data_IF_955702407611
#
_entry.id   IF_955702407611
#
_cell.length_a   1.000
_cell.length_b   1.000
_cell.length_c   1.000
_cell.angle_alpha   90.00
_cell.angle_beta   90.00
_cell.angle_gamma   90.00
#
_symmetry.space_group_name_H-M   'P 1'
#
loop_
_entity.id
_entity.type
_entity.pdbx_description
1 polymer ?
#
# COMPACT_ATOMS: atom_id res chain seq x y z
N UNK A 1 16.99 -13.14 -17.58
CA UNK A 1 15.76 -11.69 -17.86
C UNK A 1 15.44 -11.93 -16.76
N UNK A 2 15.58 -10.47 -15.95
CA UNK A 2 15.48 -10.19 -14.81
C UNK A 2 14.09 -10.06 -14.36
N UNK A 3 13.66 -11.01 -13.40
CA UNK A 3 12.33 -11.04 -12.75
C UNK A 3 11.79 -9.66 -11.75
N UNK A 4 10.54 -9.34 -11.87
CA UNK A 4 10.11 -7.99 -11.59
C UNK A 4 9.31 -8.11 -10.55
N UNK A 5 9.52 -7.69 -9.11
CA UNK A 5 8.43 -7.70 -7.54
C UNK A 5 8.10 -6.42 -8.09
N UNK A 6 6.92 -6.52 -7.79
CA UNK A 6 5.98 -5.83 -7.24
C UNK A 6 5.77 -5.46 -5.97
N UNK A 7 5.41 -3.96 -5.14
CA UNK A 7 5.28 -4.17 -3.68
C UNK A 7 4.34 -3.08 -3.80
N UNK A 8 3.17 -3.46 -2.98
CA UNK A 8 2.28 -2.53 -1.99
C UNK A 8 3.28 -1.22 -1.07
N UNK A 9 2.22 -0.58 -0.48
CA UNK A 9 3.48 0.89 -0.29
C UNK A 9 3.06 0.92 1.17
N UNK A 10 1.45 1.36 1.37
CA UNK A 10 0.89 1.32 2.67
C UNK A 10 0.54 -0.46 3.56
N UNK A 11 1.25 -0.03 4.78
CA UNK A 11 1.22 -1.58 5.38
C UNK A 11 2.22 -2.54 5.00
N UNK A 12 2.99 -2.30 3.29
CA UNK A 12 3.53 -3.52 3.00
C UNK A 12 5.34 -2.72 2.94
N UNK A 13 5.75 -1.92 3.01
CA UNK A 13 7.05 -1.23 2.58
C UNK A 13 6.90 -0.14 3.87
N UNK A 14 6.12 0.65 4.13
CA UNK A 14 6.38 1.98 4.88
C UNK A 14 4.67 1.52 5.82
N UNK A 15 4.85 1.98 7.42
CA UNK A 15 3.99 1.95 8.07
C UNK A 15 3.36 3.92 8.50
N UNK A 16 2.61 3.77 7.47
CA UNK A 16 1.62 5.23 7.42
C UNK A 16 0.56 5.29 8.31
N UNK A 17 0.32 4.11 8.66
CA UNK A 17 -1.12 4.69 9.59
C UNK A 17 -0.94 5.54 10.73
N UNK A 18 -0.06 6.21 10.91
CA UNK A 18 -0.16 7.67 12.13
C UNK A 18 -0.21 8.78 11.64
N UNK A 19 0.08 8.89 10.30
CA UNK A 19 -0.03 9.90 9.64
C UNK A 19 -1.37 10.15 8.84
N UNK A 20 -1.97 9.22 8.38
CA UNK A 20 -2.93 8.81 8.03
C UNK A 20 -4.28 9.13 8.98
N UNK A 21 -4.02 8.45 10.15
CA UNK A 21 -4.94 8.24 11.14
C UNK A 21 -5.34 9.73 11.57
N UNK A 22 -3.66 10.50 11.47
CA UNK A 22 -4.27 12.42 12.21
C UNK A 22 -4.86 13.19 10.85
N UNK A 23 -4.44 12.55 9.60
CA UNK A 23 -5.42 13.56 8.59
C UNK A 23 -6.66 12.84 9.02
N UNK A 24 -7.36 11.77 9.23
CA UNK A 24 -8.58 11.16 9.07
C UNK A 24 -9.15 12.56 10.30
N UNK A 25 -8.59 12.24 11.24
CA UNK A 25 -9.16 13.06 12.68
C UNK A 25 -9.04 14.41 12.56
N UNK A 26 -8.01 15.15 11.93
CA UNK A 26 -8.72 16.32 11.58
C UNK A 26 -9.48 17.08 10.26
N UNK A 27 -9.54 15.51 9.20
CA UNK A 27 -10.78 15.99 8.74
C UNK A 27 -12.54 15.99 9.11
N UNK A 28 -12.62 14.95 9.57
CA UNK A 28 -13.63 14.61 10.79
C UNK A 28 -14.25 15.21 11.80
N UNK A 29 -13.06 16.06 12.49
CA UNK A 29 -12.90 17.18 13.73
C UNK A 29 -13.35 18.29 13.32
N UNK A 30 -13.71 18.67 11.83
CA UNK A 30 -14.36 19.67 11.41
C UNK A 30 -16.06 19.78 11.32
N UNK A 31 -16.37 18.56 11.68
CA UNK A 31 -17.96 18.42 12.26
C UNK A 31 -17.98 17.68 13.52
N UNK A 32 -16.75 18.21 14.87
CA UNK A 32 -17.15 18.02 15.93
C UNK A 32 -17.19 16.27 16.12
N UNK A 33 -16.60 15.25 15.30
CA UNK A 33 -16.19 14.12 15.21
C UNK A 33 -15.32 13.58 15.64
N UNK A 34 -14.96 12.73 16.57
CA UNK A 34 -13.66 12.35 17.12
C UNK A 34 -13.75 11.18 16.33
N UNK A 35 -12.33 10.93 15.73
CA UNK A 35 -11.91 9.45 15.61
C UNK A 35 -11.04 8.98 16.54
N UNK A 36 -11.86 8.39 17.73
CA UNK A 36 -11.18 7.79 18.64
C UNK A 36 -10.25 6.55 18.94
N UNK A 37 -10.90 5.45 17.91
CA UNK A 37 -10.29 4.09 18.46
C UNK A 37 -8.92 3.94 16.96
N UNK A 38 -8.17 4.42 17.14
CA UNK A 38 -7.14 4.28 16.72
C UNK A 38 -6.39 3.49 15.92
N UNK A 39 -6.90 2.24 16.72
CA UNK A 39 -6.38 0.81 16.41
C UNK A 39 -7.47 0.16 15.50
N UNK A 40 -8.45 0.21 15.31
CA UNK A 40 -9.60 0.36 14.61
C UNK A 40 -9.32 0.92 13.35
N UNK A 41 -9.22 2.54 13.00
CA UNK A 41 -8.54 2.82 11.97
C UNK A 41 -7.34 2.30 11.30
N UNK A 42 -6.05 1.94 12.27
CA UNK A 42 -4.92 1.13 11.59
C UNK A 42 -5.56 0.01 10.95
N UNK A 43 -6.41 -0.61 11.44
CA UNK A 43 -6.60 -1.77 10.61
C UNK A 43 -7.18 -1.30 9.47
N UNK A 44 -7.89 -0.56 9.04
CA UNK A 44 -8.33 0.07 7.89
C UNK A 44 -8.31 0.68 6.63
N UNK A 45 -6.56 1.13 7.03
CA UNK A 45 -5.82 2.21 6.63
C UNK A 45 -5.70 1.71 4.67
N UNK A 46 -5.20 -0.25 4.67
CA UNK A 46 -5.48 -0.68 3.32
C UNK A 46 -6.37 -0.04 2.63
N UNK A 47 -7.40 0.35 3.10
CA UNK A 47 -8.88 0.76 2.04
C UNK A 47 -9.23 1.70 1.64
N UNK A 48 -7.90 2.58 1.96
CA UNK A 48 -7.76 3.96 1.72
C UNK A 48 -8.66 5.04 2.25
N UNK A 49 -8.52 6.07 2.39
CA UNK A 49 -8.82 7.61 3.02
C UNK A 49 -10.18 7.44 2.72
N UNK A 50 -11.07 7.38 1.94
CA UNK A 50 -12.49 7.49 2.26
C UNK A 50 -13.34 6.47 2.92
N UNK A 51 -12.55 5.47 2.98
CA UNK A 51 -13.07 4.48 4.11
C UNK A 51 -12.90 4.84 5.31
N UNK A 52 -11.44 5.39 5.66
CA UNK A 52 -11.19 5.79 6.71
C UNK A 52 -12.21 7.20 7.09
N UNK A 53 -12.19 7.79 6.40
CA UNK A 53 -13.41 8.73 6.77
C UNK A 53 -14.84 8.35 7.44
N UNK A 54 -15.26 7.28 6.61
CA UNK A 54 -16.53 6.76 6.49
C UNK A 54 -16.42 5.86 8.26
N UNK A 55 -15.52 5.56 8.18
CA UNK A 55 -15.18 4.19 9.38
C UNK A 55 -15.07 5.59 10.68
N UNK A 56 -14.27 6.79 10.76
CA UNK A 56 -14.21 7.43 11.67
C UNK A 56 -16.07 8.59 12.01
N UNK A 57 -16.41 8.59 11.04
CA UNK A 57 -17.43 9.90 10.63
C UNK A 57 -19.03 9.13 11.46
N UNK A 58 -19.00 7.84 10.91
CA UNK A 58 -19.71 6.96 11.16
C UNK A 58 -20.93 7.31 10.44
N UNK A 59 -22.35 7.57 11.12
CA UNK A 59 -23.88 7.96 11.07
C UNK A 59 -24.22 9.20 10.30
N UNK A 60 -24.71 9.66 9.53
CA UNK A 60 -25.16 10.56 8.76
C UNK A 60 -24.43 10.95 8.02
N UNK A 61 -23.28 10.71 7.51
CA UNK A 61 -22.10 11.14 6.40
C UNK A 61 -22.79 11.00 5.19
N UNK A 62 -23.39 12.00 4.46
CA UNK A 62 -24.00 12.34 2.91
C UNK A 62 -22.15 12.03 1.98
N UNK A 63 -23.04 11.99 0.88
CA UNK A 63 -22.50 11.57 -0.13
C UNK A 63 -21.26 13.09 -0.56
N UNK A 64 -22.14 13.96 -0.75
CA UNK A 64 -21.90 15.27 -0.86
C UNK A 64 -20.60 15.86 0.26
N UNK A 65 -20.74 15.33 1.90
CA UNK A 65 -19.63 15.84 2.71
C UNK A 65 -18.80 14.71 3.13
N UNK A 66 -18.99 13.50 2.40
CA UNK A 66 -17.52 12.91 2.43
C UNK A 66 -16.70 13.30 1.10
N UNK A 67 -17.25 13.66 -0.11
CA UNK A 67 -16.76 14.43 -0.83
C UNK A 67 -15.50 15.30 -0.62
N UNK A 68 -16.16 16.51 0.27
CA UNK A 68 -15.54 17.68 0.67
C UNK A 68 -14.61 17.48 1.89
N UNK A 69 -14.54 16.57 2.84
CA UNK A 69 -13.98 15.37 3.89
C UNK A 69 -12.83 14.79 3.41
N UNK A 70 -13.02 14.41 2.16
CA UNK A 70 -12.01 13.51 1.50
C UNK A 70 -10.72 14.69 1.18
N UNK A 71 -11.26 15.59 0.45
CA UNK A 71 -10.54 17.00 0.09
C UNK A 71 -9.21 17.65 1.16
N UNK A 72 -10.36 17.80 2.76
CA UNK A 72 -9.26 18.37 3.58
C UNK A 72 -8.19 17.12 3.90
N UNK A 73 -8.87 15.87 4.08
CA UNK A 73 -7.88 14.50 4.35
C UNK A 73 -6.96 14.27 3.38
N UNK A 74 -6.89 14.91 2.07
CA UNK A 74 -5.88 14.99 1.17
C UNK A 74 -4.48 15.85 1.25
N UNK A 75 -5.51 16.87 1.63
CA UNK A 75 -4.35 18.18 1.83
C UNK A 75 -3.78 18.00 2.86
N UNK A 76 -4.34 17.95 3.82
CA UNK A 76 -3.86 17.54 5.26
C UNK A 76 -2.84 16.19 5.73
N UNK A 77 -3.13 15.29 4.41
CA UNK A 77 -1.87 14.18 4.52
C UNK A 77 -0.65 14.56 3.28
N UNK A 78 -1.04 15.02 2.47
CA UNK A 78 0.06 15.75 1.85
C UNK A 78 1.24 16.73 2.26
N UNK A 79 0.36 17.64 3.42
CA UNK A 79 1.63 18.78 3.91
C UNK A 79 1.97 18.08 5.36
N UNK A 80 1.50 16.31 5.45
CA UNK A 80 2.35 16.04 6.82
C UNK A 80 2.40 14.68 6.26
N UNK A 81 2.67 14.43 4.89
CA UNK A 81 2.73 12.74 4.44
C UNK A 81 3.78 12.02 4.99
N UNK A 82 5.05 12.37 6.10
CA UNK A 82 6.09 11.76 6.23
C UNK A 82 6.52 12.28 8.00
N UNK A 83 5.65 13.03 8.46
CA UNK A 83 6.19 13.17 9.99
C UNK A 83 5.96 11.86 10.83
N UNK A 84 5.49 10.91 10.69
CA UNK A 84 5.28 9.26 11.68
C UNK A 84 5.61 8.44 10.73
N UNK A 85 5.31 8.80 9.34
CA UNK A 85 5.27 7.55 8.27
C UNK A 85 7.24 6.86 8.42
N UNK A 86 7.54 5.90 8.33
CA UNK A 86 8.80 5.07 8.27
C UNK A 86 8.88 3.76 7.57
N UNK A 87 9.91 3.14 7.06
CA UNK A 87 9.59 2.09 6.39
C UNK A 87 9.93 0.79 7.92
N UNK A 88 9.30 0.04 7.00
CA UNK A 88 9.14 -1.31 8.24
C UNK A 88 10.30 -1.81 8.69
N UNK A 89 10.64 -2.38 9.77
CA UNK A 89 11.96 -3.82 9.86
C UNK A 89 12.78 -4.01 8.88
N UNK A 90 14.06 -3.91 8.27
CA UNK A 90 14.47 -5.07 7.26
C UNK A 90 14.16 -4.56 5.99
N UNK A 91 13.31 -3.76 5.66
CA UNK A 91 13.03 -3.40 4.20
C UNK A 91 13.80 -2.37 3.26
N UNK A 92 14.20 -1.62 3.99
CA UNK A 92 15.56 -0.98 3.05
C UNK A 92 16.75 -1.58 2.94
N UNK A 93 16.91 -2.68 3.55
CA UNK A 93 18.05 -3.40 3.40
C UNK A 93 17.93 -4.59 2.54
N UNK A 94 16.86 -5.11 2.74
CA UNK A 94 16.12 -6.51 1.73
C UNK A 94 15.83 -6.21 0.25
N UNK A 95 15.11 -4.66 0.28
CA UNK A 95 15.00 -4.12 -1.41
C UNK A 95 16.72 -3.88 -2.22
N UNK A 96 17.44 -3.38 -0.72
CA UNK A 96 19.11 -3.36 -1.52
C UNK A 96 19.57 -4.67 -1.88
N UNK A 97 19.36 -5.85 -1.25
CA UNK A 97 19.81 -7.18 -1.74
C UNK A 97 19.49 -7.45 -2.94
N UNK A 98 17.70 -7.32 -2.91
CA UNK A 98 17.43 -7.65 -4.12
C UNK A 98 18.02 -7.09 -5.48
N UNK A 99 17.98 -5.84 -5.34
CA UNK A 99 18.59 -5.21 -6.65
C UNK A 99 19.85 -5.78 -6.91
N UNK A 100 21.00 -5.78 -5.98
CA UNK A 100 22.03 -6.37 -6.03
C UNK A 100 22.28 -8.04 -6.53
N UNK A 101 20.92 -8.63 -6.47
CA UNK A 101 21.04 -9.70 -6.91
C UNK A 101 19.68 -9.79 -8.34
N UNK A 102 19.87 -8.50 -8.86
CA UNK A 102 19.02 -8.20 -10.40
C UNK A 102 17.89 -8.12 -10.57
N UNK A 103 17.17 -8.08 -9.31
CA UNK A 103 15.93 -7.82 -9.71
C UNK A 103 14.95 -6.43 -9.75
N UNK A 104 14.35 -6.57 -10.45
CA UNK A 104 13.58 -5.40 -10.85
C UNK A 104 12.29 -4.99 -9.76
N UNK A 105 12.42 -3.88 -9.32
CA UNK A 105 11.79 -3.74 -8.12
C UNK A 105 10.71 -2.38 -8.51
N UNK A 106 9.43 -2.72 -8.55
CA UNK A 106 8.55 -1.01 -8.99
C UNK A 106 6.95 -1.28 -7.22
N UNK A 107 6.65 -0.12 -7.53
CA UNK A 107 5.55 0.49 -6.62
C UNK A 107 4.23 0.55 -7.30
N UNK A 108 3.38 -0.65 -6.62
CA UNK A 108 1.80 -0.62 -7.55
C UNK A 108 1.15 -0.54 -6.33
N UNK A 109 0.38 0.76 -5.77
CA UNK A 109 -0.22 0.97 -4.49
C UNK A 109 -1.94 1.64 -5.04
N UNK A 110 -2.27 1.02 -4.43
CA UNK A 110 -3.88 2.08 -4.34
C UNK A 110 -3.79 3.40 -4.11
N UNK A 111 -2.59 3.82 -3.14
CA UNK A 111 -2.74 5.30 -3.16
C UNK A 111 -2.72 6.30 -3.99
N UNK A 112 -3.30 7.67 -4.28
CA UNK A 112 -2.76 8.71 -5.34
C UNK A 112 -1.43 8.78 -5.40
N UNK A 113 -1.07 8.75 -6.61
CA UNK A 113 0.94 8.49 -7.63
C UNK A 113 0.87 9.60 -7.38
N UNK A 114 0.96 10.56 -7.16
CA UNK A 114 1.60 11.94 -6.79
C UNK A 114 2.22 11.73 -5.22
N UNK A 115 0.72 11.37 -3.97
CA UNK A 115 1.36 11.46 -2.76
C UNK A 115 2.45 9.93 -2.39
N UNK A 116 2.45 8.93 -3.42
CA UNK A 116 3.15 7.73 -3.64
C UNK A 116 4.51 8.36 -3.64
N UNK A 117 4.57 8.77 -4.61
CA UNK A 117 5.78 9.47 -4.98
C UNK A 117 6.69 10.54 -4.11
N UNK A 118 5.71 11.33 -3.80
CA UNK A 118 6.56 11.98 -2.52
C UNK A 118 6.77 11.27 -1.10
N UNK A 119 5.57 10.66 -0.95
CA UNK A 119 6.33 9.98 0.42
C UNK A 119 7.76 8.93 0.07
N UNK A 120 7.85 8.29 -0.63
CA UNK A 120 9.32 7.54 -1.68
C UNK A 120 10.27 8.66 -1.50
N UNK A 121 10.02 9.65 -2.16
CA UNK A 121 10.92 10.64 -2.37
C UNK A 121 11.57 11.20 -0.56
N UNK A 122 10.45 11.29 0.05
CA UNK A 122 10.84 12.24 1.36
C UNK A 122 11.44 11.16 2.46
N UNK A 123 11.30 9.96 2.33
CA UNK A 123 11.59 8.89 2.62
C UNK A 123 13.04 8.18 2.03
N UNK A 124 13.44 8.96 1.30
CA UNK A 124 14.69 8.23 0.33
C UNK A 124 14.27 6.73 0.01
N UNK A 125 13.31 6.73 -0.18
CA UNK A 125 13.10 5.05 -1.33
C UNK A 125 13.19 5.10 -2.53
N UNK A 126 13.13 6.27 -3.23
CA UNK A 126 12.84 6.56 -4.51
C UNK A 126 14.00 5.86 -5.36
N UNK A 127 14.90 5.93 -5.24
CA UNK A 127 16.46 5.38 -5.54
C UNK A 127 16.65 3.76 -6.01
N UNK A 128 15.61 3.11 -4.99
CA UNK A 128 15.59 1.39 -5.04
C UNK A 128 14.86 1.15 -6.36
N UNK A 129 13.25 2.12 -6.77
CA UNK A 129 12.66 1.32 -7.34
C UNK A 129 12.50 2.14 -9.29
N UNK A 130 12.45 1.54 -10.17
CA UNK A 130 12.17 1.70 -11.10
C UNK A 130 10.92 2.72 -11.77
N UNK A 131 9.77 2.44 -10.91
CA UNK A 131 9.02 2.97 -11.51
C UNK A 131 7.80 3.06 -9.55
N UNK A 132 7.23 4.17 -9.48
CA UNK A 132 6.02 4.12 -8.87
C UNK A 132 4.72 4.62 -9.33
N UNK A 133 3.80 3.49 -9.27
CA UNK A 133 2.47 3.43 -9.91
C UNK A 133 1.09 3.06 -8.55
N UNK A 134 1.00 4.44 -8.59
CA UNK A 134 -0.44 4.83 -8.18
C UNK A 134 -1.83 4.93 -8.78
N UNK A 135 -2.86 5.07 -7.63
CA UNK A 135 -4.29 5.19 -8.01
C UNK A 135 -4.15 6.56 -9.27
N UNK A 136 -5.27 6.29 -10.46
CA UNK A 136 -5.10 8.22 -11.05
C UNK A 136 -3.74 7.90 -12.19
N UNK A 137 -2.81 6.95 -11.62
CA UNK A 137 -1.43 6.69 -12.90
C UNK A 137 -2.00 5.53 -13.99
N UNK A 138 -3.25 5.06 -13.51
CA UNK A 138 -3.79 3.61 -14.50
C UNK A 138 -5.75 3.75 -14.56
N UNK A 139 -6.24 3.26 -15.29
CA UNK A 139 -7.57 3.04 -15.81
C UNK A 139 -8.36 2.48 -14.12
N UNK A 140 -7.62 1.44 -14.13
CA UNK A 140 -8.16 0.67 -13.10
C UNK A 140 -7.41 -0.02 -12.03
N UNK A 141 -7.34 0.69 -10.47
CA UNK A 141 -6.23 0.01 -9.47
C UNK A 141 -6.87 -1.13 -9.12
N UNK A 142 -6.15 -2.02 -8.30
CA UNK A 142 -6.14 -3.41 -7.53
C UNK A 142 -7.24 -3.60 -7.06
N UNK A 143 -8.40 -4.25 -6.79
CA UNK A 143 -7.37 -5.68 -7.33
C UNK A 143 -7.53 -5.73 -8.73
N UNK A 144 -7.88 -5.06 -9.78
CA UNK A 144 -7.79 -5.47 -11.58
C UNK A 144 -6.26 -5.38 -11.87
N UNK A 145 -6.60 -6.30 -12.63
CA UNK A 145 -4.56 -6.82 -13.18
C UNK A 145 -4.53 -6.16 -14.15
N UNK A 146 -4.72 -4.80 -14.50
CA UNK A 146 -4.12 -3.72 -15.18
C UNK A 146 -3.23 -2.81 -14.31
N UNK A 147 -3.64 -2.57 -13.28
CA UNK A 147 -2.68 -2.16 -12.07
C UNK A 147 -1.14 -3.12 -12.27
N UNK A 148 -1.50 -4.54 -12.00
CA UNK A 148 0.12 -5.04 -12.35
C UNK A 148 0.49 -5.06 -13.18
N UNK A 149 0.10 -5.22 -14.75
CA UNK A 149 0.62 -5.15 -15.74
C UNK A 149 1.27 -3.79 -16.04
N UNK A 150 0.76 -3.00 -15.76
CA UNK A 150 1.04 -1.50 -15.73
C UNK A 150 2.47 -0.95 -14.99
N UNK A 151 2.51 -1.43 -13.72
CA UNK A 151 3.25 -1.74 -12.99
C UNK A 151 4.73 -2.20 -12.88
N UNK A 152 4.36 -3.45 -13.75
CA UNK A 152 5.40 -4.47 -13.96
C UNK A 152 5.70 -3.73 -15.81
N UNK A 153 5.26 -2.74 -16.29
CA UNK A 153 5.82 -2.72 -17.22
C UNK A 153 5.67 -3.34 -18.64
N UNK A 154 4.07 -4.24 -18.47
CA UNK A 154 3.69 -5.32 -19.60
C UNK A 154 4.74 -6.37 -19.46
N UNK A 155 5.36 -6.90 -18.43
CA UNK A 155 6.30 -7.73 -18.18
C UNK A 155 5.78 -9.32 -18.48
N UNK A 156 6.40 -10.44 -18.86
CA UNK A 156 5.64 -11.67 -18.87
C UNK A 156 5.06 -11.79 -17.71
N UNK A 157 4.16 -12.55 -17.68
CA UNK A 157 3.42 -13.04 -15.90
C UNK A 157 4.24 -13.69 -15.22
N UNK A 158 4.64 -14.93 -15.76
CA UNK A 158 5.83 -15.73 -14.81
C UNK A 158 6.82 -14.77 -14.55
N UNK A 159 7.02 -13.71 -14.78
CA UNK A 159 8.23 -13.16 -14.05
C UNK A 159 8.03 -11.71 -12.95
N UNK A 160 6.90 -12.21 -12.71
CA UNK A 160 6.19 -11.00 -12.06
C UNK A 160 6.04 -11.68 -10.70
N UNK A 161 6.20 -10.97 -9.71
CA UNK A 161 5.60 -11.70 -7.94
C UNK A 161 5.15 -10.25 -7.74
N UNK A 162 3.89 -10.40 -6.70
CA UNK A 162 3.34 -8.68 -5.64
C UNK A 162 3.40 -9.36 -4.77
N UNK A 163 4.29 -8.43 -4.04
CA UNK A 163 4.01 -8.07 -2.40
C UNK A 163 3.37 -7.34 -1.81
N UNK A 164 2.09 -7.53 -0.66
CA UNK A 164 1.60 -6.76 -0.08
C UNK A 164 0.96 -7.35 0.77
N UNK A 165 0.42 -6.80 1.63
CA UNK A 165 -0.50 -6.65 3.20
C UNK A 165 -2.03 -6.93 2.93
N UNK A 166 -2.90 -6.94 1.76
CA UNK A 166 -4.46 -7.01 1.84
C UNK A 166 -4.92 -7.66 0.96
N UNK A 167 -6.06 -7.76 1.40
CA UNK A 167 -6.77 -8.87 0.38
C UNK A 167 -6.96 -8.13 -0.85
N UNK A 168 -7.02 -6.90 -1.28
CA UNK A 168 -6.93 -6.21 -2.61
C UNK A 168 -5.56 -6.79 -3.16
N UNK A 169 -4.75 -6.68 -2.46
CA UNK A 169 -3.07 -7.62 -3.30
C UNK A 169 -3.32 -8.82 -3.51
N UNK A 170 -4.09 -9.93 -2.38
CA UNK A 170 -3.55 -11.04 -3.48
C UNK A 170 -4.72 -11.54 -4.20
N UNK A 171 -5.89 -10.72 -4.43
CA UNK A 171 -6.87 -10.50 -5.49
C UNK A 171 -6.34 -9.98 -6.81
N UNK A 172 -5.65 -9.11 -6.46
CA UNK A 172 -4.86 -8.29 -7.65
C UNK A 172 -4.03 -9.22 -8.62
N UNK A 173 -3.11 -9.90 -7.41
CA UNK A 173 -2.34 -11.70 -8.01
C UNK A 173 -2.65 -12.32 -8.64
N UNK A 174 -3.83 -12.77 -8.09
CA UNK A 174 -4.94 -14.14 -8.68
C UNK A 174 -5.37 -13.16 -10.18
N UNK A 175 -6.05 -12.11 -10.12
CA UNK A 175 -6.28 -11.84 -11.25
C UNK A 175 -5.71 -11.47 -12.67
N UNK A 176 -4.70 -11.48 -11.65
CA UNK A 176 -2.83 -11.02 -13.00
C UNK A 176 -2.47 -12.64 -13.52
N UNK A 177 -2.90 -13.51 -12.50
CA UNK A 177 -2.53 -14.73 -12.45
C UNK A 177 -0.90 -15.10 -12.20
N UNK A 178 -0.68 -14.10 -11.37
CA UNK A 178 0.94 -14.48 -10.83
C UNK A 178 1.38 -14.74 -9.57
N UNK A 179 1.86 -14.71 -8.61
CA UNK A 179 2.15 -15.17 -7.46
C UNK A 179 2.11 -13.97 -6.57
N UNK A 180 1.53 -14.64 -5.11
CA UNK A 180 1.66 -12.90 -4.50
C UNK A 180 2.48 -13.98 -3.44
N UNK A 181 3.07 -12.43 -2.52
CA UNK A 181 3.56 -12.92 -0.84
C UNK A 181 2.81 -11.87 -0.05
N UNK A 182 2.25 -11.90 0.75
CA UNK A 182 1.65 -11.87 1.91
C UNK A 182 2.90 -11.27 2.79
N UNK A 183 3.12 -10.04 3.16
CA UNK A 183 3.52 -9.47 4.77
C UNK A 183 2.92 -9.58 5.80
N UNK A 184 2.76 -10.55 6.67
CA UNK A 184 1.84 -10.68 7.90
C UNK A 184 1.80 -9.72 9.37
N UNK A 185 2.95 -8.36 8.80
CA UNK A 185 2.69 -7.46 9.90
C UNK A 185 1.66 -6.15 9.84
N UNK A 186 1.35 -6.59 8.23
CA UNK A 186 0.44 -5.31 7.51
C UNK A 186 -0.64 -4.72 7.95
N UNK A 187 -1.72 -4.28 7.01
CA UNK A 187 -2.78 -3.56 7.88
C UNK A 187 -4.02 -4.30 7.19
N UNK A 188 -4.10 -5.87 7.77
CA UNK A 188 -5.54 -6.23 7.20
C UNK A 188 -6.17 -7.13 8.96
N UNK A 189 -7.60 -6.65 8.60
CA UNK A 189 -8.60 -7.38 9.18
C UNK A 189 -9.20 -8.67 9.18
N UNK A 190 -8.17 -9.43 8.16
CA UNK A 190 -8.84 -10.85 8.07
C UNK A 190 -7.45 -11.46 8.62
N UNK A 191 -7.85 -12.93 8.75
CA UNK A 191 -6.67 -13.85 8.88
C UNK A 191 -5.41 -14.06 7.48
N UNK A 192 -4.80 -13.66 8.09
CA UNK A 192 -3.53 -14.36 6.40
C UNK A 192 -4.31 -15.63 6.00
N UNK A 193 -4.58 -16.20 6.42
CA UNK A 193 -4.95 -17.91 5.63
C UNK A 193 -6.27 -17.90 4.95
N UNK A 194 -7.11 -16.59 5.12
CA UNK A 194 -8.32 -16.81 4.49
C UNK A 194 -7.52 -16.05 3.33
N UNK A 195 -6.72 -14.97 3.42
CA UNK A 195 -6.72 -14.40 2.34
C UNK A 195 -6.15 -14.79 0.65
N UNK A 196 -5.21 -16.53 1.41
CA UNK A 196 -4.72 -17.24 0.35
C UNK A 196 -3.77 -16.79 -0.56
N UNK A 197 -2.50 -16.21 0.14
CA UNK A 197 -1.75 -15.66 -0.72
C UNK A 197 -0.53 -16.90 -1.34
N UNK A 198 0.42 -17.30 -2.27
CA UNK A 198 1.29 -17.81 -2.77
C UNK A 198 2.38 -18.05 -1.45
N UNK A 199 2.59 -17.29 -0.69
CA UNK A 199 3.33 -17.76 0.11
C UNK A 199 3.29 -16.74 1.34
N UNK A 200 3.47 -16.30 2.41
CA UNK A 200 3.42 -15.64 3.94
C UNK A 200 4.71 -15.42 4.48
N UNK A 201 5.03 -14.48 4.63
CA UNK A 201 6.23 -13.49 5.38
C UNK A 201 5.86 -13.39 6.72
N UNK A 202 6.84 -13.20 7.76
CA UNK A 202 6.14 -12.62 8.86
C UNK A 202 7.56 -11.34 9.21
N UNK A 203 8.81 -11.36 8.62
CA UNK A 203 9.48 -9.99 8.85
C UNK A 203 9.81 -10.24 6.65
N UNK A 204 10.09 -8.77 6.63
CA UNK A 204 10.63 -8.36 5.00
C UNK A 204 12.08 -9.04 5.13
N UNK A 205 13.05 -9.07 6.13
CA UNK A 205 14.17 -9.91 5.43
C UNK A 205 13.88 -11.29 4.73
N UNK A 206 12.98 -12.32 5.51
CA UNK A 206 12.82 -13.55 4.82
C UNK A 206 12.05 -13.40 3.33
N UNK A 207 12.47 -12.23 2.50
CA UNK A 207 11.99 -12.00 1.59
C UNK A 207 12.46 -12.76 0.27
N UNK A 208 13.80 -12.26 0.30
CA UNK A 208 14.71 -12.70 -0.44
C UNK A 208 14.79 -14.39 -0.80
N UNK A 209 14.63 -15.15 0.22
CA UNK A 209 14.63 -16.73 0.22
C UNK A 209 13.65 -17.36 -0.32
N UNK A 210 12.26 -16.29 0.12
CA UNK A 210 11.00 -16.91 -0.58
C UNK A 210 10.88 -16.38 -1.82
N UNK A 211 11.64 -15.66 -2.56
CA UNK A 211 11.30 -14.96 -3.66
C UNK A 211 12.02 -16.27 -4.61
N UNK A 212 13.09 -17.08 -4.08
CA UNK A 212 14.16 -18.20 -4.38
C UNK A 212 13.73 -19.13 -4.59
N UNK A 213 12.41 -19.66 -3.94
CA UNK A 213 11.39 -20.78 -4.25
C UNK A 213 10.15 -20.29 -4.50
N UNK A 214 10.12 -19.56 -5.76
CA UNK A 214 8.65 -19.58 -6.18
C UNK A 214 8.70 -20.24 -7.33
#
# INVERSE_FOLDING_TARGET
MRDTILFDLDGTLVDTARDLIEATRHAVGLDGRAADDPELLRNQVGLGGRHLIRTAYGEGLTAAREAELLDVFLAHYAANIAVHSRPFPDVVTALRDLRRADYRLAVCTNKPGELARDLMARLGLSPLFERVVGSGDVGRSKPHSDHIFASAAHRERHRIVLVGDSETDTLAARNAKVPSVLVAYGYFDAPADTLKPTRTIRRFRDLPKTLASL
#
